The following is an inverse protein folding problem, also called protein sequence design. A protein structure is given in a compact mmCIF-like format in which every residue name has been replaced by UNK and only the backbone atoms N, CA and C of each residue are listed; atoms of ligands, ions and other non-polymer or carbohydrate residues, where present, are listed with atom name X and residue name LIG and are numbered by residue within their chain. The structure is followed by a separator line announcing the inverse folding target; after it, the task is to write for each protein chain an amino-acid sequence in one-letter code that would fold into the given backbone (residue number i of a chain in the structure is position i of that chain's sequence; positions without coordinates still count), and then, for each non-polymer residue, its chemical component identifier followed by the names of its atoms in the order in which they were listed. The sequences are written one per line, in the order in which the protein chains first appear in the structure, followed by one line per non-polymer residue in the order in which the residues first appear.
data_IF_431430674178
#
_entry.id   IF_431430674178
#
_cell.length_a   1.000
_cell.length_b   1.000
_cell.length_c   1.000
_cell.angle_alpha   90.00
_cell.angle_beta   90.00
_cell.angle_gamma   90.00
#
_symmetry.space_group_name_H-M   'P 1'
#
loop_
_entity.id
_entity.type
_entity.pdbx_description
1 polymer ?
#
# COMPACT_ATOMS: atom_id res chain seq x y z
N UNK A 1 -20.41 5.27 -5.39
CA UNK A 1 -19.39 5.77 -4.53
C UNK A 1 -18.27 5.91 -5.20
N UNK A 2 -17.20 7.13 -5.58
CA UNK A 2 -15.74 6.44 -5.74
C UNK A 2 -14.64 6.09 -4.58
N UNK A 3 -14.48 4.81 -4.68
CA UNK A 3 -13.45 4.08 -3.89
C UNK A 3 -12.42 4.93 -4.06
N UNK A 4 -11.37 5.10 -3.15
CA UNK A 4 -10.63 5.64 -2.85
C UNK A 4 -9.57 3.99 -2.79
N UNK A 5 -7.79 4.35 -3.24
CA UNK A 5 -7.28 3.06 -2.88
C UNK A 5 -6.03 3.53 -2.48
N UNK A 6 -5.47 2.62 -1.29
CA UNK A 6 -4.39 2.73 -0.49
C UNK A 6 -3.34 2.18 -1.69
N UNK A 7 -2.12 2.78 -2.32
CA UNK A 7 -1.08 2.33 -3.15
C UNK A 7 0.15 1.87 -1.93
N UNK A 8 -0.04 0.30 -2.41
CA UNK A 8 1.26 0.01 -1.21
C UNK A 8 2.82 -0.53 -1.62
N UNK A 9 3.49 0.60 -1.56
CA UNK A 9 5.08 1.04 -1.39
C UNK A 9 5.26 0.06 -2.57
N UNK A 10 5.32 -1.55 -2.73
CA UNK A 10 5.98 -1.93 -4.03
C UNK A 10 5.55 -1.96 -5.74
N UNK A 11 4.08 -1.28 -5.53
CA UNK A 11 3.91 -0.68 -6.42
C UNK A 11 4.25 0.23 -7.30
N UNK A 12 4.84 1.69 -6.37
CA UNK A 12 5.43 2.35 -6.59
C UNK A 12 6.62 2.52 -6.98
N UNK A 13 7.29 1.52 -6.04
CA UNK A 13 9.10 1.21 -6.22
C UNK A 13 9.05 0.07 -8.00
N UNK A 14 7.86 -0.04 -8.42
CA UNK A 14 8.36 -0.96 -9.69
C UNK A 14 8.27 0.59 -11.10
N UNK A 15 7.67 1.26 -10.44
CA UNK A 15 7.38 2.40 -11.70
C UNK A 15 7.96 3.60 -11.42
N UNK A 16 8.85 4.14 -10.14
CA UNK A 16 9.69 4.62 -10.05
C UNK A 16 10.87 4.21 -10.18
N UNK A 17 11.44 2.90 -9.87
CA UNK A 17 12.27 2.78 -9.76
C UNK A 17 13.12 2.07 -10.86
N UNK A 18 13.99 1.07 -10.88
CA UNK A 18 14.77 0.27 -12.12
C UNK A 18 13.42 -0.05 -12.80
N UNK A 19 13.83 -0.24 -14.42
CA UNK A 19 13.00 -1.57 -15.25
C UNK A 19 12.97 -2.98 -14.52
N UNK A 20 11.55 -3.54 -14.03
CA UNK A 20 11.55 -4.65 -14.13
C UNK A 20 9.89 -5.27 -14.80
N UNK A 21 9.85 -7.01 -13.85
CA UNK A 21 8.80 -7.32 -15.08
C UNK A 21 7.16 -6.57 -14.74
N UNK A 22 7.51 -6.30 -13.87
CA UNK A 22 5.82 -5.83 -13.01
C UNK A 22 5.91 -4.06 -13.54
N UNK A 23 6.62 -3.28 -13.76
CA UNK A 23 6.39 -1.97 -14.13
C UNK A 23 4.98 -1.38 -15.13
N UNK A 24 4.60 -2.79 -15.81
CA UNK A 24 3.93 -2.43 -16.85
C UNK A 24 2.56 -2.45 -15.82
N UNK A 25 2.53 -3.36 -15.60
CA UNK A 25 1.10 -4.00 -14.46
C UNK A 25 1.59 -2.79 -13.57
N UNK A 26 2.10 -2.27 -13.08
CA UNK A 26 1.85 -1.35 -11.69
C UNK A 26 1.52 -0.25 -12.22
N UNK A 27 2.47 -0.24 -13.38
CA UNK A 27 1.71 1.47 -13.97
C UNK A 27 0.22 1.80 -14.51
N UNK A 28 -0.44 0.61 -15.06
CA UNK A 28 -1.43 -0.15 -15.59
C UNK A 28 -2.54 0.15 -13.98
N UNK A 29 -2.07 -0.70 -13.41
CA UNK A 29 -3.02 -0.68 -11.95
C UNK A 29 -3.14 0.41 -11.13
N UNK A 30 -2.37 1.71 -11.42
CA UNK A 30 -2.15 3.08 -10.84
C UNK A 30 -3.22 3.81 -11.61
N UNK A 31 -3.17 3.59 -12.99
CA UNK A 31 -4.11 4.02 -14.32
C UNK A 31 -5.26 3.84 -13.77
N UNK A 32 -5.82 2.45 -13.57
CA UNK A 32 -6.73 1.91 -13.05
C UNK A 32 -7.76 2.27 -11.87
N UNK A 33 -6.55 2.29 -10.87
CA UNK A 33 -7.08 2.89 -9.32
C UNK A 33 -7.82 4.50 -9.67
N UNK A 34 -6.72 5.03 -10.37
CA UNK A 34 -7.12 6.69 -10.45
C UNK A 34 -8.41 7.08 -11.26
N UNK A 35 -8.83 5.87 -12.27
CA UNK A 35 -10.17 6.64 -13.21
C UNK A 35 -11.18 5.99 -12.17
N UNK A 36 -10.99 5.28 -11.29
CA UNK A 36 -11.91 4.69 -10.17
C UNK A 36 -12.23 5.51 -8.76
N UNK A 37 -11.18 6.41 -8.70
CA UNK A 37 -11.19 7.37 -7.32
C UNK A 37 -9.88 8.02 -7.11
N UNK A 38 -9.91 8.30 -5.57
CA UNK A 38 -8.88 8.58 -5.40
C UNK A 38 -7.42 7.92 -4.77
N UNK A 39 -6.32 8.56 -4.84
CA UNK A 39 -4.97 7.60 -4.64
C UNK A 39 -4.71 8.20 -3.36
N UNK A 40 -4.45 6.81 -2.56
CA UNK A 40 -3.77 7.59 -0.94
C UNK A 40 -2.49 6.96 -0.58
N UNK A 41 -1.69 7.23 0.13
CA UNK A 41 -0.66 7.44 0.79
C UNK A 41 -0.34 7.55 2.28
N UNK A 42 0.37 6.68 2.86
CA UNK A 42 0.32 7.47 4.22
C UNK A 42 1.59 7.27 4.93
N UNK A 43 2.33 7.52 6.33
CA UNK A 43 3.84 8.16 6.73
C UNK A 43 4.29 7.20 6.46
N UNK A 44 3.49 5.63 6.31
CA UNK A 44 4.53 4.19 6.38
C UNK A 44 5.28 4.24 4.74
N UNK A 45 4.31 4.80 3.88
CA UNK A 45 4.52 4.44 2.41
C UNK A 45 5.51 5.62 1.96
N UNK A 46 5.16 6.29 2.66
CA UNK A 46 6.16 7.56 2.31
C UNK A 46 7.38 7.44 2.91
N UNK A 47 7.82 6.87 4.46
CA UNK A 47 8.87 6.80 4.57
C UNK A 47 9.87 5.71 4.20
N UNK A 48 9.25 4.88 3.46
CA UNK A 48 9.59 3.60 2.03
C UNK A 48 9.94 3.74 0.85
N UNK A 49 9.18 5.33 0.58
CA UNK A 49 9.81 5.59 -0.31
C UNK A 49 10.88 6.59 -0.40
N UNK A 50 11.17 6.90 1.04
CA UNK A 50 12.35 8.57 0.63
C UNK A 50 13.68 7.92 0.16
N UNK A 51 14.21 6.43 0.84
CA UNK A 51 15.51 5.85 0.02
C UNK A 51 15.40 5.98 -1.53
N UNK A 52 14.39 5.87 -2.30
CA UNK A 52 14.28 6.17 -3.58
C UNK A 52 14.81 7.41 -4.76
N UNK A 53 14.20 8.50 -3.76
CA UNK A 53 14.47 9.71 -3.93
C UNK A 53 15.48 10.82 -3.04
N UNK A 54 16.24 11.40 -3.97
CA UNK A 54 16.98 11.93 -3.70
C UNK A 54 16.86 13.21 -2.42
N UNK A 55 15.33 14.11 -2.31
CA UNK A 55 15.17 14.90 -1.38
C UNK A 55 13.47 14.87 -0.91
N UNK A 56 12.57 15.24 -0.34
CA UNK A 56 12.03 15.06 0.14
C UNK A 56 11.09 16.03 -0.71
N UNK A 57 11.45 17.11 -1.41
CA UNK A 57 11.02 17.87 -2.33
C UNK A 57 10.54 17.12 -3.58
N UNK A 58 11.46 16.45 -3.85
CA UNK A 58 11.14 15.70 -4.95
C UNK A 58 10.08 14.76 -4.73
N UNK A 59 9.92 13.56 -3.86
CA UNK A 59 9.05 12.85 -3.05
C UNK A 59 8.14 13.67 -3.31
N UNK A 60 7.48 14.41 -3.02
CA UNK A 60 6.20 15.97 -2.85
C UNK A 60 6.20 16.13 -4.11
N UNK A 61 7.15 16.26 -4.98
CA UNK A 61 6.33 16.21 -6.68
C UNK A 61 5.94 15.46 -7.37
N UNK A 62 6.83 14.01 -7.08
CA UNK A 62 6.27 12.69 -7.51
C UNK A 62 5.14 12.36 -7.06
N UNK A 63 4.24 12.27 -5.81
CA UNK A 63 3.37 12.44 -5.47
C UNK A 63 2.11 13.28 -5.59
N UNK A 64 2.37 14.57 -5.96
CA UNK A 64 1.31 15.61 -6.68
C UNK A 64 1.42 15.23 -7.97
N UNK A 65 2.43 14.76 -8.49
CA UNK A 65 1.96 14.57 -9.76
C UNK A 65 1.34 13.15 -10.23
N UNK A 66 0.99 12.33 -9.42
CA UNK A 66 0.03 11.34 -9.34
C UNK A 66 -1.30 11.34 -8.44
N UNK A 67 -1.49 12.92 -8.40
CA UNK A 67 -2.44 13.51 -7.60
C UNK A 67 -2.87 12.89 -6.31
N UNK A 68 -2.15 11.79 -5.69
CA UNK A 68 -2.30 11.02 -4.25
C UNK A 68 -2.41 12.27 -3.16
N UNK A 69 -3.57 11.24 -2.47
CA UNK A 69 -3.80 11.91 -1.32
C UNK A 69 -2.66 11.54 -0.15
N UNK A 70 -2.36 12.47 1.02
CA UNK A 70 -1.69 12.03 1.64
C UNK A 70 -2.66 12.30 3.05
N UNK A 71 -2.75 10.62 3.47
CA UNK A 71 -3.62 10.41 4.82
C UNK A 71 -2.66 10.27 6.48
N UNK A 72 -3.02 10.58 7.21
CA UNK A 72 -2.46 10.12 8.80
C UNK A 72 -3.30 9.05 8.84
N UNK A 73 -2.41 7.98 9.52
CA UNK A 73 -3.04 6.72 10.03
C UNK A 73 -3.97 7.01 11.18
N UNK A 74 -4.96 6.66 10.43
CA UNK A 74 -6.07 6.59 11.93
C UNK A 74 -5.98 5.89 13.04
N UNK A 75 -5.55 6.09 14.64
CA UNK A 75 -5.26 5.17 16.10
C UNK A 75 -6.06 4.35 16.30
N UNK A 76 -7.63 4.12 15.65
CA UNK A 76 -7.67 2.25 14.92
C UNK A 76 -7.13 1.51 14.14
N UNK A 77 -6.81 2.48 13.13
CA UNK A 77 -5.73 1.14 12.48
C UNK A 77 -4.78 1.10 12.76
N UNK A 78 -3.97 2.11 13.94
CA UNK A 78 -2.85 1.98 14.58
C UNK A 78 -3.00 0.43 15.49
N UNK A 79 -3.64 0.70 16.33
CA UNK A 79 -4.10 -0.66 17.13
C UNK A 79 -4.08 -1.92 16.54
N UNK A 80 -5.38 -1.74 15.47
CA UNK A 80 -5.25 -2.93 14.75
C UNK A 80 -4.33 -3.68 13.70
N UNK A 81 -2.96 -2.75 13.55
CA UNK A 81 -1.83 -3.24 13.14
C UNK A 81 -1.13 -3.72 14.23
N UNK A 82 -1.56 -3.07 15.29
CA UNK A 82 -0.47 -3.70 16.58
C UNK A 82 -0.93 -5.21 16.94
N UNK A 83 -2.59 -5.28 17.25
CA UNK A 83 -3.55 -6.50 17.24
C UNK A 83 -2.70 -7.67 16.69
N UNK A 84 -2.78 -7.72 15.44
CA UNK A 84 -2.95 -8.40 14.08
C UNK A 84 -1.14 -9.49 13.78
N UNK A 85 -0.27 -7.47 14.06
CA UNK A 85 1.33 -8.28 13.85
C UNK A 85 1.29 -9.16 15.25
N UNK A 86 1.04 -9.14 16.18
CA UNK A 86 1.27 -9.66 17.47
C UNK A 86 0.84 -10.96 17.55
N UNK A 87 -0.39 -11.54 16.94
CA UNK A 87 -1.32 -12.26 16.45
C UNK A 87 -0.38 -12.85 15.64
N UNK A 88 0.23 -12.70 14.21
CA UNK A 88 1.03 -13.09 13.29
C UNK A 88 2.12 -13.91 13.58
N UNK A 89 3.01 -12.86 14.83
CA UNK A 89 4.01 -13.39 15.70
C UNK A 89 4.31 -14.35 16.40
N UNK A 90 2.85 -15.11 16.95
CA UNK A 90 2.65 -15.90 17.79
C UNK A 90 2.15 -17.33 16.92
N UNK A 91 1.28 -17.38 16.06
CA UNK A 91 1.26 -17.94 15.03
C UNK A 91 2.81 -18.79 14.62
N UNK A 92 3.90 -18.33 15.06
CA UNK A 92 5.04 -18.96 14.31
C UNK A 92 5.69 -19.15 12.98
N UNK A 93 5.91 -19.92 12.86
CA UNK A 93 6.72 -19.72 11.02
C UNK A 93 7.78 -18.65 10.51
N UNK A 94 8.03 -18.43 9.57
CA UNK A 94 9.02 -17.55 8.57
C UNK A 94 8.34 -16.29 9.07
N UNK A 95 8.88 -15.30 9.57
CA UNK A 95 8.60 -14.11 10.36
C UNK A 95 9.14 -13.07 9.87
N UNK A 96 8.91 -13.23 8.06
CA UNK A 96 9.44 -12.00 6.71
C UNK A 96 8.79 -10.81 6.95
N UNK A 97 7.52 -11.06 7.93
CA UNK A 97 6.28 -9.52 7.37
C UNK A 97 6.52 -8.68 8.73
N UNK A 98 6.87 -7.12 8.68
CA UNK A 98 7.38 -6.58 9.46
C UNK A 98 6.09 -5.46 9.80
N UNK A 99 6.38 -4.57 10.93
CA UNK A 99 5.10 -3.43 11.69
C UNK A 99 4.02 -2.90 10.59
N UNK A 100 5.26 -2.32 9.39
CA UNK A 100 4.72 -1.37 8.39
C UNK A 100 4.01 -2.11 7.56
N UNK A 101 4.19 -3.29 6.68
CA UNK A 101 2.96 -4.00 6.48
C UNK A 101 2.04 -4.40 7.05
N UNK A 102 1.60 -4.27 8.12
CA UNK A 102 0.17 -4.53 8.85
C UNK A 102 -0.01 -3.56 9.23
N UNK A 103 0.75 -1.83 9.35
CA UNK A 103 -0.18 -0.89 9.22
C UNK A 103 -0.90 -0.60 7.81
N UNK A 104 0.12 -0.08 7.02
CA UNK A 104 -0.83 -0.78 5.61
C UNK A 104 -2.07 -1.15 5.06
N UNK A 105 -1.98 -2.90 5.93
CA UNK A 105 -3.21 -3.35 5.93
C UNK A 105 -4.39 -2.94 6.48
N UNK A 106 -4.14 -2.77 7.58
CA UNK A 106 -4.73 -1.71 8.20
C UNK A 106 -5.28 -0.66 8.62
N UNK A 107 -4.57 0.31 7.42
CA UNK A 107 -5.12 1.83 7.20
C UNK A 107 -6.00 1.41 6.17
N UNK A 108 -5.73 0.80 5.24
CA UNK A 108 -6.87 0.46 4.08
C UNK A 108 -7.89 -0.68 4.53
N UNK A 109 -8.04 -1.17 5.83
CA UNK A 109 -9.38 -1.89 6.52
C UNK A 109 -10.12 -0.79 7.03
N UNK A 110 -9.26 0.30 8.00
CA UNK A 110 -10.48 0.83 8.77
C UNK A 110 -10.34 2.03 8.03
N UNK A 111 -10.08 2.65 7.04
CA UNK A 111 -10.71 3.86 6.32
C UNK A 111 -11.31 3.10 5.46
N UNK A 112 -11.82 2.03 5.47
CA UNK A 112 -12.72 1.42 3.88
C UNK A 112 -11.93 2.02 2.79
N UNK A 113 -10.79 1.73 2.40
CA UNK A 113 -9.77 1.68 0.81
C UNK A 113 -9.95 0.87 0.59
N UNK A 114 -9.50 0.34 -1.20
CA UNK A 114 -9.10 -0.90 -1.42
C UNK A 114 -7.40 -0.22 -1.05
N UNK A 115 -7.01 -1.27 -1.51
CA UNK A 115 -5.81 -2.01 -1.38
C UNK A 115 -4.94 -2.41 -2.19
N UNK A 116 -4.13 -1.45 -3.36
CA UNK A 116 -3.16 -1.74 -4.74
C UNK A 116 -2.08 -2.32 -4.37
N UNK A 117 -1.87 -3.63 -4.54
CA UNK A 117 -0.41 -4.07 -4.31
C UNK A 117 -0.21 -5.45 -4.81
N UNK A 118 1.25 -5.87 -4.91
CA UNK A 118 1.73 -7.05 -5.58
C UNK A 118 1.54 -8.09 -5.03
N UNK A 119 1.74 -8.18 -3.28
CA UNK A 119 1.57 -8.80 -2.97
C UNK A 119 0.44 -9.50 -1.87
N UNK A 120 -0.64 -9.75 -2.48
CA UNK A 120 -2.29 -9.70 -2.00
C UNK A 120 -2.04 -11.07 -0.91
N UNK A 121 -1.56 -12.53 -1.34
CA UNK A 121 -1.94 -12.98 -0.35
C UNK A 121 -0.93 -12.56 1.27
N UNK A 122 0.17 -12.18 1.04
CA UNK A 122 0.39 -11.22 2.83
C UNK A 122 -0.85 -10.44 3.06
N UNK A 123 -1.71 -9.43 2.60
CA UNK A 123 -2.40 -9.16 2.96
C UNK A 123 -3.87 -9.63 3.67
N UNK A 124 -4.45 -10.53 2.59
CA UNK A 124 -5.76 -11.41 3.00
C UNK A 124 -5.37 -12.67 4.02
N UNK A 125 -4.33 -12.62 4.31
CA UNK A 125 -4.51 -13.99 6.03
C UNK A 125 -4.77 -13.05 6.96
N UNK A 126 -3.93 -11.64 6.80
CA UNK A 126 -4.29 -10.83 8.33
C UNK A 126 -5.73 -9.94 8.02
N UNK A 127 -5.88 -9.66 6.86
CA UNK A 127 -7.07 -8.46 6.27
C UNK A 127 -7.88 -9.33 5.46
N UNK A 128 -8.77 -10.47 5.94
CA UNK A 128 -9.65 -11.37 4.98
C UNK A 128 -10.54 -10.25 4.32
N UNK A 129 -11.36 -9.09 5.22
CA UNK A 129 -12.30 -8.69 3.92
C UNK A 129 -11.92 -7.17 3.04
N UNK A 130 -10.70 -6.99 3.17
CA UNK A 130 -9.74 -6.00 2.81
C UNK A 130 -9.72 -6.23 1.07
N UNK A 131 -10.60 -5.65 0.23
CA UNK A 131 -10.05 -5.27 -0.91
C UNK A 131 -9.28 -5.13 -1.52
N UNK A 132 -8.73 -5.88 -2.65
CA UNK A 132 -7.33 -6.12 -3.06
C UNK A 132 -7.38 -6.13 -4.70
N UNK A 133 -6.48 -5.07 -4.95
CA UNK A 133 -6.05 -4.82 -6.49
C UNK A 133 -4.62 -5.55 -6.50
N UNK A 134 -4.26 -6.33 -7.22
CA UNK A 134 -3.40 -7.31 -7.48
C UNK A 134 -3.34 -7.73 -8.79
N UNK A 135 -1.73 -8.08 -9.21
CA UNK A 135 -1.84 -9.12 -10.89
C UNK A 135 -2.34 -10.54 -10.85
N UNK A 136 -3.04 -10.73 -9.67
CA UNK A 136 -3.96 -12.12 -9.57
C UNK A 136 -5.48 -11.88 -9.80
N UNK A 137 -6.30 -10.66 -9.05
CA UNK A 137 -7.16 -10.36 -9.38
C UNK A 137 -7.57 -9.17 -10.64
N UNK A 138 -6.03 -8.80 -11.13
CA UNK A 138 -6.37 -7.60 -12.22
C UNK A 138 -5.00 -8.06 -12.84
N UNK A 139 -5.38 -8.91 -14.17
CA UNK A 139 -4.18 -9.61 -14.56
C UNK A 139 -3.70 -8.63 -15.98
#
# INVERSE_FOLDING_TARGET
MKISTLIDTNVLIDVWGPAGPMKEWSASAIAFCRRDGALVVNSIIWSELAPLIATEAALRKAVDMLEMDRELIPWDAAFLAGVTHSRYRRAGGIRERTLPDFFIGAHATVAGHRLLTRDAARYRSCFPDLDIVSPETHP
#
